data_IF_643340478735
#
_entry.id   IF_643340478735
#
_cell.length_a   1.000
_cell.length_b   1.000
_cell.length_c   1.000
_cell.angle_alpha   90.00
_cell.angle_beta   90.00
_cell.angle_gamma   90.00
#
_symmetry.space_group_name_H-M   'P 1'
#
loop_
_entity.id
_entity.type
_entity.pdbx_description
1 polymer ?
#
# COMPACT_ATOMS: atom_id res chain seq x y z
N UNK A 1 -8.30 6.19 -54.23
CA UNK A 1 -9.08 5.98 -53.11
C UNK A 1 -10.24 5.19 -53.13
N UNK A 2 -9.18 3.40 -53.38
CA UNK A 2 -11.21 2.83 -53.10
C UNK A 2 -10.59 1.04 -52.87
N UNK A 3 -9.48 1.37 -51.73
CA UNK A 3 -9.26 -0.03 -50.96
C UNK A 3 -8.95 0.18 -49.77
N UNK A 4 -9.39 1.21 -48.90
CA UNK A 4 -9.55 1.49 -47.89
C UNK A 4 -10.92 1.94 -46.86
N UNK A 5 -12.13 1.81 -47.81
CA UNK A 5 -13.68 1.29 -47.41
C UNK A 5 -14.32 0.19 -47.41
N UNK A 6 -13.38 -0.69 -47.72
CA UNK A 6 -14.02 -2.57 -47.66
C UNK A 6 -13.66 -2.69 -46.84
N UNK A 7 -12.86 -2.35 -45.67
CA UNK A 7 -12.27 -2.78 -44.34
C UNK A 7 -12.60 -2.74 -43.23
N UNK A 8 -14.01 -1.40 -43.20
CA UNK A 8 -14.55 -0.68 -42.53
C UNK A 8 -16.20 -1.38 -42.43
N UNK A 9 -16.50 -2.07 -43.28
CA UNK A 9 -17.28 -2.66 -43.64
C UNK A 9 -17.73 -4.46 -43.14
N UNK A 10 -16.54 -5.20 -43.12
CA UNK A 10 -16.00 -5.88 -42.59
C UNK A 10 -15.95 -6.18 -41.03
N UNK A 11 -15.72 -4.83 -40.07
CA UNK A 11 -15.27 -4.57 -39.27
C UNK A 11 -16.87 -4.69 -38.42
N UNK A 12 -18.15 -3.91 -39.07
CA UNK A 12 -19.03 -3.88 -38.74
C UNK A 12 -20.15 -4.78 -38.66
N UNK A 13 -19.84 -6.18 -39.35
CA UNK A 13 -20.88 -7.42 -39.59
C UNK A 13 -20.24 -8.48 -38.51
N UNK A 14 -18.98 -8.83 -38.61
CA UNK A 14 -18.26 -10.25 -37.57
C UNK A 14 -18.13 -9.80 -36.23
N UNK A 15 -18.20 -7.85 -35.60
CA UNK A 15 -17.79 -7.58 -34.18
C UNK A 15 -19.16 -7.92 -33.05
N UNK A 16 -20.19 -8.14 -34.50
CA UNK A 16 -21.74 -8.33 -33.18
C UNK A 16 -22.21 -9.95 -33.06
N UNK A 17 -21.22 -10.83 -33.39
CA UNK A 17 -21.57 -12.44 -32.57
C UNK A 17 -20.30 -12.77 -31.77
N UNK A 18 -19.45 -12.39 -31.45
CA UNK A 18 -18.97 -12.77 -30.20
C UNK A 18 -18.56 -12.03 -28.62
N UNK A 19 -19.44 -11.22 -28.79
CA UNK A 19 -19.56 -10.85 -27.40
C UNK A 19 -20.49 -11.33 -26.44
N UNK A 20 -21.42 -12.36 -26.59
CA UNK A 20 -22.44 -12.87 -25.92
C UNK A 20 -22.44 -14.58 -25.91
N UNK A 21 -20.87 -14.89 -25.25
CA UNK A 21 -20.99 -15.92 -24.39
C UNK A 21 -20.33 -16.79 -23.73
N UNK A 22 -19.35 -15.29 -22.95
CA UNK A 22 -18.24 -15.66 -22.16
C UNK A 22 -18.81 -15.17 -20.91
N UNK A 23 -20.09 -14.48 -20.69
CA UNK A 23 -20.94 -14.25 -19.77
C UNK A 23 -21.97 -15.37 -19.55
N UNK A 24 -22.41 -16.37 -19.90
CA UNK A 24 -23.26 -17.25 -19.68
C UNK A 24 -22.62 -18.49 -18.83
N UNK A 25 -21.55 -18.84 -18.90
CA UNK A 25 -20.46 -19.87 -18.45
C UNK A 25 -20.13 -19.53 -17.04
N UNK A 26 -20.23 -18.64 -16.20
CA UNK A 26 -19.66 -17.77 -15.01
C UNK A 26 -21.08 -17.49 -14.01
N UNK A 27 -22.04 -17.39 -14.50
CA UNK A 27 -23.86 -17.71 -13.74
C UNK A 27 -24.36 -19.21 -13.53
N UNK A 28 -23.66 -20.26 -13.94
CA UNK A 28 -24.08 -21.26 -13.50
C UNK A 28 -23.27 -22.47 -12.51
N UNK A 29 -23.04 -21.20 -11.33
CA UNK A 29 -22.09 -21.91 -10.70
C UNK A 29 -22.97 -20.99 -9.61
N UNK A 30 -23.88 -20.71 -9.04
CA UNK A 30 -24.45 -20.36 -8.10
C UNK A 30 -26.12 -20.59 -7.89
N UNK A 31 -26.68 -21.06 -8.65
CA UNK A 31 -27.96 -21.64 -7.88
C UNK A 31 -28.07 -23.36 -8.06
N UNK A 32 -27.40 -23.96 -6.43
CA UNK A 32 -27.85 -25.55 -5.68
C UNK A 32 -29.01 -24.79 -5.37
N UNK A 33 -30.37 -25.82 -5.34
CA UNK A 33 -31.53 -25.71 -4.64
C UNK A 33 -32.41 -24.95 -4.38
N UNK A 34 -33.48 -24.79 -5.12
CA UNK A 34 -34.75 -24.83 -4.72
C UNK A 34 -36.19 -25.01 -4.95
N UNK A 35 -36.80 -25.63 -5.40
CA UNK A 35 -38.05 -25.99 -5.62
C UNK A 35 -39.42 -24.59 -5.71
N UNK A 36 -39.89 -24.76 -6.59
CA UNK A 36 -41.64 -24.03 -7.01
C UNK A 36 -41.28 -23.29 -8.49
N UNK A 37 -43.02 -23.37 -8.58
CA UNK A 37 -43.70 -24.14 -9.78
C UNK A 37 -44.28 -23.06 -10.95
N UNK A 38 -44.99 -23.96 -11.93
CA UNK A 38 -44.82 -23.61 -13.21
C UNK A 38 -46.61 -22.88 -12.99
N UNK A 39 -46.78 -21.40 -13.55
CA UNK A 39 -48.34 -20.84 -13.85
C UNK A 39 -48.02 -19.86 -14.18
N UNK A 40 -46.75 -19.27 -14.98
CA UNK A 40 -46.52 -17.53 -15.53
C UNK A 40 -46.81 -17.60 -17.19
N UNK A 41 -46.96 -18.37 -17.85
CA UNK A 41 -46.57 -18.62 -19.34
C UNK A 41 -48.01 -18.35 -19.92
N UNK A 42 -49.00 -17.72 -19.98
CA UNK A 42 -50.05 -17.53 -20.51
C UNK A 42 -50.33 -15.95 -20.53
N UNK A 43 -49.97 -15.34 -20.12
CA UNK A 43 -50.18 -13.58 -20.33
C UNK A 43 -49.21 -12.81 -20.45
N UNK A 44 -47.71 -13.88 -21.01
CA UNK A 44 -46.89 -13.23 -22.00
C UNK A 44 -47.17 -13.40 -23.96
N UNK A 45 -48.05 -14.20 -23.85
CA UNK A 45 -48.13 -14.06 -25.57
C UNK A 45 -49.68 -13.19 -26.24
N UNK A 46 -50.51 -12.83 -25.08
CA UNK A 46 -51.08 -12.36 -25.16
C UNK A 46 -50.99 -10.92 -25.69
N UNK A 47 -49.96 -9.90 -24.63
CA UNK A 47 -50.03 -9.04 -24.78
C UNK A 47 -48.51 -8.87 -26.19
N UNK A 48 -47.99 -9.74 -26.54
CA UNK A 48 -47.22 -9.50 -27.83
C UNK A 48 -47.65 -9.23 -29.21
N UNK A 49 -49.16 -10.11 -29.01
CA UNK A 49 -50.03 -10.43 -30.69
C UNK A 49 -50.84 -8.91 -30.71
N UNK A 50 -51.26 -8.80 -29.62
CA UNK A 50 -51.75 -6.95 -29.59
C UNK A 50 -51.02 -5.89 -29.90
N UNK A 51 -49.65 -5.87 -29.56
CA UNK A 51 -48.75 -4.85 -30.17
C UNK A 51 -48.23 -5.33 -31.64
N UNK A 52 -48.59 -6.47 -31.92
CA UNK A 52 -48.31 -6.95 -33.58
C UNK A 52 -49.41 -6.63 -34.32
N UNK A 53 -50.61 -6.66 -34.12
CA UNK A 53 -52.13 -6.41 -34.74
C UNK A 53 -52.44 -4.88 -34.79
N UNK A 54 -51.97 -3.71 -34.17
CA UNK A 54 -51.86 -2.80 -34.35
C UNK A 54 -50.73 -1.97 -35.02
N UNK A 55 -49.73 -2.55 -35.87
CA UNK A 55 -48.87 -2.09 -36.56
C UNK A 55 -49.10 -2.21 -38.06
N UNK A 56 -50.12 -3.65 -37.95
CA UNK A 56 -50.30 -4.00 -39.69
C UNK A 56 -51.50 -3.25 -40.55
N UNK A 57 -52.42 -2.30 -39.58
CA UNK A 57 -53.88 -2.28 -40.29
C UNK A 57 -53.74 -0.48 -40.70
N UNK A 58 -52.76 0.23 -40.76
CA UNK A 58 -52.99 1.51 -41.13
C UNK A 58 -51.89 2.25 -41.66
N UNK A 59 -51.92 2.18 -43.12
CA UNK A 59 -51.02 2.90 -43.81
C UNK A 59 -51.95 4.06 -45.21
N UNK A 60 -52.26 5.23 -44.18
CA UNK A 60 -52.19 6.35 -45.50
C UNK A 60 -51.90 7.64 -44.74
N UNK A 61 -51.64 8.24 -45.51
CA UNK A 61 -50.91 9.78 -45.51
C UNK A 61 -48.88 10.43 -44.34
N UNK A 62 -48.61 9.30 -45.55
CA UNK A 62 -46.65 9.89 -45.58
C UNK A 62 -46.50 10.62 -46.71
N UNK A 63 -46.98 12.31 -46.39
CA UNK A 63 -45.64 12.75 -47.10
C UNK A 63 -46.06 14.54 -46.82
N UNK A 64 -47.09 14.60 -46.21
CA UNK A 64 -46.55 16.33 -46.13
C UNK A 64 -45.92 16.53 -44.72
N UNK A 65 -45.60 15.50 -44.08
CA UNK A 65 -44.75 16.12 -43.13
C UNK A 65 -43.47 15.60 -42.56
N UNK A 66 -42.79 15.96 -43.77
CA UNK A 66 -41.22 16.30 -44.17
C UNK A 66 -40.61 17.30 -44.09
N UNK A 67 -40.97 18.65 -44.01
CA UNK A 67 -40.82 19.81 -43.87
C UNK A 67 -40.89 20.17 -42.18
N UNK A 68 -41.75 19.40 -41.61
CA UNK A 68 -42.17 20.29 -40.09
C UNK A 68 -41.08 19.06 -39.46
N UNK A 69 -40.66 18.40 -39.86
CA UNK A 69 -39.63 17.18 -38.94
C UNK A 69 -38.05 17.79 -39.23
N UNK A 70 -37.84 18.81 -40.23
CA UNK A 70 -36.03 19.12 -40.53
C UNK A 70 -35.73 20.38 -39.84
N UNK A 71 -37.48 21.38 -39.73
CA UNK A 71 -37.27 22.25 -39.13
C UNK A 71 -37.38 22.05 -37.44
N UNK A 72 -38.08 21.18 -36.65
CA UNK A 72 -38.18 20.61 -35.36
C UNK A 72 -36.58 19.97 -34.94
N UNK A 73 -35.75 19.09 -36.16
CA UNK A 73 -34.94 18.16 -36.35
C UNK A 73 -33.31 19.39 -35.98
N UNK A 74 -33.48 20.74 -36.51
CA UNK A 74 -32.78 21.78 -36.33
C UNK A 74 -32.87 22.57 -35.09
N UNK A 75 -34.16 22.80 -34.71
CA UNK A 75 -34.53 23.38 -33.09
C UNK A 75 -33.62 22.56 -32.65
N UNK A 76 -34.24 21.18 -32.52
CA UNK A 76 -33.98 20.26 -31.04
C UNK A 76 -32.16 19.99 -31.12
N UNK A 77 -31.58 20.01 -32.46
CA UNK A 77 -30.07 20.12 -32.31
C UNK A 77 -29.64 21.34 -31.61
N UNK A 78 -29.91 22.67 -32.03
CA UNK A 78 -29.79 23.49 -31.55
C UNK A 78 -29.89 24.29 -29.80
N UNK A 79 -31.02 23.25 -29.22
CA UNK A 79 -31.93 23.27 -28.06
C UNK A 79 -30.78 22.43 -27.24
N UNK A 80 -30.30 21.19 -27.90
CA UNK A 80 -29.34 20.14 -27.51
C UNK A 80 -28.42 20.75 -26.87
N UNK A 81 -27.54 21.41 -27.97
CA UNK A 81 -26.07 21.68 -28.03
C UNK A 81 -25.83 23.27 -26.76
N UNK A 82 -27.35 23.49 -25.97
CA UNK A 82 -27.32 24.46 -25.61
C UNK A 82 -27.09 24.00 -24.42
N UNK A 83 -27.69 23.10 -24.10
CA UNK A 83 -27.90 22.32 -22.89
C UNK A 83 -27.17 21.37 -22.22
N UNK A 84 -26.24 20.71 -23.58
CA UNK A 84 -25.18 20.09 -23.32
C UNK A 84 -24.08 20.31 -22.65
N UNK A 85 -23.79 21.46 -23.19
CA UNK A 85 -22.08 21.71 -23.00
C UNK A 85 -22.04 23.04 -20.95
N UNK A 86 -23.18 23.77 -20.78
CA UNK A 86 -22.63 24.05 -19.07
C UNK A 86 -23.32 23.34 -18.55
N UNK A 87 -24.63 22.98 -18.78
CA UNK A 87 -25.22 22.42 -17.22
C UNK A 87 -25.25 21.01 -17.07
N UNK A 88 -24.64 20.08 -18.33
CA UNK A 88 -23.84 19.14 -17.63
C UNK A 88 -22.57 19.26 -17.05
N UNK A 89 -21.88 19.72 -17.67
CA UNK A 89 -20.15 20.89 -16.65
C UNK A 89 -20.86 20.86 -15.66
N UNK A 90 -21.98 21.80 -15.27
CA UNK A 90 -22.62 22.08 -13.83
C UNK A 90 -23.06 21.03 -12.73
N UNK A 91 -24.14 20.21 -13.95
CA UNK A 91 -24.41 19.23 -13.15
C UNK A 91 -23.40 17.52 -12.49
N UNK A 92 -22.35 17.75 -13.31
CA UNK A 92 -21.18 17.15 -13.27
C UNK A 92 -20.20 17.26 -12.11
N UNK A 93 -20.11 18.89 -12.23
CA UNK A 93 -19.43 19.61 -11.07
C UNK A 93 -20.82 19.86 -9.40
N UNK A 94 -21.79 19.63 -9.92
CA UNK A 94 -22.83 19.86 -8.84
C UNK A 94 -22.66 17.99 -7.73
N UNK A 95 -22.99 17.32 -9.04
CA UNK A 95 -22.83 15.93 -8.30
C UNK A 95 -21.35 15.33 -7.73
N UNK A 96 -20.19 16.29 -8.61
CA UNK A 96 -19.09 15.94 -8.02
C UNK A 96 -18.40 16.53 -6.79
N UNK A 97 -19.50 17.68 -6.58
CA UNK A 97 -19.28 18.11 -4.98
C UNK A 97 -20.28 17.43 -4.09
N UNK A 98 -21.45 17.25 -4.86
CA UNK A 98 -22.75 16.50 -3.51
C UNK A 98 -21.53 15.28 -3.31
N UNK A 99 -21.18 14.51 -4.00
CA UNK A 99 -20.46 12.98 -3.51
C UNK A 99 -19.15 13.07 -2.46
N UNK A 100 -18.22 14.40 -2.75
CA UNK A 100 -17.09 15.06 -2.27
C UNK A 100 -17.38 15.32 -0.71
N UNK A 101 -18.81 16.19 -0.37
CA UNK A 101 -18.70 17.09 0.66
C UNK A 101 -19.02 16.37 1.78
N UNK A 102 -19.59 14.59 2.14
CA UNK A 102 -19.77 13.91 2.57
C UNK A 102 -18.55 13.14 3.50
N UNK A 103 -17.64 13.44 2.64
CA UNK A 103 -16.54 12.36 3.43
C UNK A 103 -15.13 13.38 4.55
N UNK A 104 -15.74 14.40 4.69
CA UNK A 104 -14.65 15.31 5.18
C UNK A 104 -14.85 15.45 6.84
N UNK A 105 -15.82 14.80 7.23
CA UNK A 105 -16.27 15.31 8.60
C UNK A 105 -15.85 14.54 9.84
N UNK A 106 -14.71 13.52 9.50
CA UNK A 106 -14.31 12.33 10.75
C UNK A 106 -12.98 13.01 10.90
N UNK A 107 -13.00 13.47 12.48
CA UNK A 107 -11.68 14.32 13.15
C UNK A 107 -10.63 12.52 13.10
N UNK A 108 -9.81 13.27 12.48
CA UNK A 108 -8.35 12.49 12.63
C UNK A 108 -7.47 12.78 13.78
N UNK A 109 -7.73 12.11 15.11
CA UNK A 109 -6.73 12.49 16.07
C UNK A 109 -5.38 12.35 15.80
N UNK A 110 -4.55 13.03 16.27
CA UNK A 110 -3.21 13.14 15.86
C UNK A 110 -2.55 14.03 17.27
N UNK A 111 -1.67 13.21 18.03
CA UNK A 111 -0.76 13.16 19.09
C UNK A 111 0.32 13.19 18.64
N UNK A 112 1.20 14.09 19.74
CA UNK A 112 2.67 14.42 19.53
C UNK A 112 3.69 13.44 20.55
N UNK A 113 4.11 12.86 19.54
CA UNK A 113 5.30 11.77 20.06
C UNK A 113 6.78 12.32 21.23
N UNK A 114 6.78 13.10 21.04
CA UNK A 114 8.22 13.76 21.55
C UNK A 114 7.76 14.87 22.68
N UNK A 115 8.06 15.40 23.43
CA UNK A 115 8.41 16.49 24.49
C UNK A 115 9.81 17.07 24.65
N UNK A 116 9.69 18.82 24.08
CA UNK A 116 10.94 19.01 24.37
C UNK A 116 11.39 19.04 26.02
N UNK A 117 12.68 19.29 26.63
CA UNK A 117 13.11 19.47 27.67
C UNK A 117 13.08 20.73 28.58
N UNK A 118 12.52 20.83 29.80
CA UNK A 118 12.23 22.03 30.27
C UNK A 118 13.61 23.12 30.15
N UNK A 119 14.89 22.27 30.45
CA UNK A 119 16.36 23.54 30.44
C UNK A 119 17.02 22.73 29.15
N UNK A 120 17.23 23.86 28.21
CA UNK A 120 17.57 23.72 26.85
C UNK A 120 19.41 23.00 26.93
N UNK A 121 19.96 24.27 27.67
CA UNK A 121 21.23 24.17 27.59
C UNK A 121 21.98 23.50 29.12
N UNK A 122 21.46 22.58 29.57
CA UNK A 122 22.16 21.89 30.72
C UNK A 122 23.30 20.85 30.51
N UNK A 123 24.52 21.46 30.68
CA UNK A 123 25.46 20.23 29.78
C UNK A 123 25.32 18.94 30.26
N UNK A 124 25.07 18.03 31.70
CA UNK A 124 25.04 16.78 31.85
C UNK A 124 23.95 16.11 30.70
N UNK A 125 23.17 17.00 30.81
CA UNK A 125 21.66 16.32 29.73
C UNK A 125 22.19 16.46 28.25
N UNK A 126 22.94 17.20 27.81
CA UNK A 126 23.19 17.82 26.23
C UNK A 126 24.72 16.29 25.94
N UNK A 127 25.76 16.27 27.45
CA UNK A 127 26.29 15.00 26.75
C UNK A 127 26.10 13.52 27.34
N UNK A 128 24.94 13.56 28.07
CA UNK A 128 24.45 12.40 27.88
C UNK A 128 23.09 11.99 26.84
N UNK A 129 22.97 12.69 25.95
CA UNK A 129 22.05 12.51 25.00
C UNK A 129 23.07 12.56 23.77
N UNK A 130 24.33 13.00 24.02
CA UNK A 130 25.04 12.89 22.94
C UNK A 130 25.81 11.48 22.68
N UNK A 131 26.24 11.07 24.08
CA UNK A 131 26.60 9.74 24.33
C UNK A 131 25.69 8.28 23.33
N UNK A 132 24.39 9.02 24.14
CA UNK A 132 23.60 7.93 23.63
C UNK A 132 22.85 7.70 22.05
N UNK A 133 23.13 8.96 21.41
CA UNK A 133 23.06 9.67 19.98
C UNK A 133 23.78 8.66 19.13
N UNK A 134 25.33 8.53 19.60
CA UNK A 134 26.70 8.09 19.33
C UNK A 134 26.19 6.61 19.27
N UNK A 135 25.84 5.70 20.36
CA UNK A 135 26.47 4.44 20.40
C UNK A 135 24.84 3.84 19.34
N UNK A 136 23.88 4.07 20.27
CA UNK A 136 22.72 3.40 19.28
C UNK A 136 22.68 4.26 17.79
N UNK A 137 23.55 5.27 17.40
CA UNK A 137 23.22 5.76 15.73
C UNK A 137 22.08 6.33 15.92
N UNK A 138 21.48 7.07 16.41
CA UNK A 138 20.35 7.93 16.46
C UNK A 138 20.55 9.20 15.37
N UNK A 139 19.80 9.49 14.41
CA UNK A 139 19.88 10.73 13.40
C UNK A 139 19.45 12.05 14.31
N UNK A 140 18.72 12.45 15.74
CA UNK A 140 18.66 13.49 16.02
C UNK A 140 18.24 13.50 17.20
N UNK A 141 18.20 14.22 18.37
CA UNK A 141 17.83 13.92 19.56
C UNK A 141 16.24 13.84 19.71
N UNK A 142 15.43 14.01 18.85
CA UNK A 142 14.14 13.76 19.23
C UNK A 142 13.91 12.25 18.78
N UNK A 143 14.32 11.40 17.82
CA UNK A 143 14.31 9.70 18.08
C UNK A 143 14.78 9.43 19.80
N UNK A 144 15.40 9.89 20.08
CA UNK A 144 15.80 9.94 21.68
C UNK A 144 14.56 10.45 22.62
N UNK A 145 13.87 11.65 22.84
CA UNK A 145 13.13 12.28 22.99
C UNK A 145 11.62 11.46 23.03
N UNK A 146 11.29 10.87 21.96
CA UNK A 146 10.31 9.78 21.44
C UNK A 146 10.19 8.74 22.75
N UNK A 147 11.35 7.93 22.92
CA UNK A 147 11.78 7.01 23.53
C UNK A 147 11.71 7.57 25.31
N UNK A 148 12.32 8.18 25.54
CA UNK A 148 11.48 9.04 26.82
C UNK A 148 10.73 9.34 27.00
N UNK A 149 9.74 9.93 26.33
CA UNK A 149 8.62 10.13 26.32
C UNK A 149 7.54 8.68 26.60
N UNK A 150 7.91 7.99 25.86
CA UNK A 150 6.98 6.51 25.96
C UNK A 150 7.56 5.83 27.34
N UNK A 151 8.99 5.81 27.70
CA UNK A 151 9.11 5.26 29.16
C UNK A 151 8.68 6.16 30.20
N UNK A 152 8.31 7.55 30.04
CA UNK A 152 7.81 8.31 30.73
C UNK A 152 6.35 8.12 31.06
N UNK A 153 5.52 7.67 30.00
CA UNK A 153 4.33 7.10 29.83
C UNK A 153 4.04 6.11 30.79
N UNK A 154 4.76 4.86 30.83
CA UNK A 154 4.78 3.61 30.90
C UNK A 154 5.29 3.57 32.80
N UNK A 155 6.01 4.63 32.98
CA UNK A 155 6.02 4.56 34.47
C UNK A 155 5.21 5.49 35.09
N UNK A 156 4.62 6.53 34.34
CA UNK A 156 3.58 7.40 35.13
C UNK A 156 1.94 6.20 35.50
N UNK A 157 2.01 5.34 33.96
CA UNK A 157 0.81 4.43 34.11
C UNK A 157 1.18 3.46 35.67
N UNK A 158 2.21 2.76 35.55
CA UNK A 158 2.94 2.00 36.27
C UNK A 158 2.33 2.76 38.16
N UNK A 159 3.21 3.83 38.15
CA UNK A 159 2.75 4.41 39.65
C UNK A 159 1.57 4.58 40.13
N UNK A 160 0.24 5.10 38.82
CA UNK A 160 -0.99 5.27 39.09
C UNK A 160 -1.47 3.75 39.69
N UNK A 161 -0.97 2.63 39.37
CA UNK A 161 -1.41 1.51 39.39
C UNK A 161 -0.86 0.72 40.77
N UNK A 162 0.10 1.12 41.28
CA UNK A 162 0.98 0.61 42.56
C UNK A 162 0.25 1.64 43.76
N UNK A 163 -0.38 2.20 43.49
CA UNK A 163 -0.84 3.55 44.31
C UNK A 163 -2.30 2.71 44.77
N UNK A 164 -2.89 1.58 43.90
CA UNK A 164 -4.21 0.90 44.15
C UNK A 164 -4.00 -0.41 45.04
N UNK A 165 -4.76 -1.05 46.02
CA UNK A 165 -4.32 -2.07 46.62
C UNK A 165 -4.39 -3.50 45.56
N UNK A 166 -3.52 -4.57 46.07
CA UNK A 166 -3.16 -5.21 45.29
C UNK A 166 -4.62 -6.27 44.43
N UNK A 167 -5.49 -6.70 45.42
CA UNK A 167 -7.02 -6.71 44.86
C UNK A 167 -7.28 -5.87 44.20
N UNK A 168 -7.53 -5.02 44.04
CA UNK A 168 -8.21 -3.78 43.04
C UNK A 168 -7.95 -4.53 41.37
N UNK A 169 -9.38 -4.70 40.64
CA UNK A 169 -9.92 -5.10 39.51
C UNK A 169 -9.24 -4.45 38.33
N UNK A 170 -8.91 -2.41 38.50
CA UNK A 170 -7.91 -2.23 37.87
C UNK A 170 -6.72 -2.75 37.51
N UNK A 171 -5.79 -3.08 38.93
CA UNK A 171 -4.55 -3.04 39.23
C UNK A 171 -4.24 -4.57 38.79
N UNK A 172 -4.91 -5.54 38.85
CA UNK A 172 -4.79 -6.70 38.46
C UNK A 172 -4.84 -6.65 36.80
N UNK A 173 -6.05 -6.00 36.26
CA UNK A 173 -6.06 -5.94 34.92
C UNK A 173 -4.99 -5.23 34.07
N UNK A 174 -5.18 -3.88 34.22
CA UNK A 174 -4.19 -2.91 33.66
C UNK A 174 -2.65 -3.27 33.76
N UNK A 175 -2.31 -3.96 35.06
CA UNK A 175 -0.91 -3.83 35.60
C UNK A 175 -0.02 -5.40 34.95
N UNK A 176 -1.23 -6.28 34.52
CA UNK A 176 -0.94 -7.67 34.26
C UNK A 176 -0.76 -7.26 32.42
N UNK A 177 -1.78 -6.25 32.31
CA UNK A 177 -1.62 -6.05 30.45
C UNK A 177 -0.32 -4.91 30.31
N UNK A 178 0.06 -4.44 31.08
CA UNK A 178 1.13 -3.40 30.80
C UNK A 178 2.66 -4.31 31.28
N UNK A 179 2.65 -5.45 32.05
CA UNK A 179 4.16 -6.41 32.01
C UNK A 179 3.61 -7.74 30.70
N UNK A 180 3.06 -7.80 30.34
CA UNK A 180 2.62 -8.57 29.09
C UNK A 180 2.99 -7.89 28.02
N UNK A 181 2.64 -6.89 28.04
CA UNK A 181 3.39 -5.71 26.94
C UNK A 181 4.92 -5.20 26.58
N UNK A 182 4.80 -5.44 27.85
CA UNK A 182 6.86 -5.28 28.15
C UNK A 182 7.49 -6.18 27.96
N UNK A 183 6.90 -7.97 28.29
CA UNK A 183 7.37 -8.87 28.09
C UNK A 183 7.32 -9.26 26.53
N UNK A 184 6.43 -9.55 26.05
CA UNK A 184 6.53 -9.08 24.46
C UNK A 184 7.24 -8.63 23.53
N UNK A 185 7.70 -7.42 23.94
CA UNK A 185 8.44 -6.89 23.67
C UNK A 185 10.18 -6.91 23.79
N UNK A 186 10.23 -7.52 25.39
CA UNK A 186 11.61 -8.03 25.85
C UNK A 186 12.09 -7.33 26.40
N UNK A 187 11.42 -6.19 26.97
CA UNK A 187 12.08 -4.86 28.33
C UNK A 187 12.13 -5.39 29.22
N UNK A 188 11.38 -5.99 29.32
CA UNK A 188 11.40 -6.72 31.48
C UNK A 188 12.15 -8.49 31.02
N UNK A 189 13.14 -9.09 31.43
CA UNK A 189 12.96 -10.42 31.62
C UNK A 189 12.13 -11.42 32.00
N UNK A 190 11.53 -12.40 31.60
CA UNK A 190 10.78 -13.22 32.00
C UNK A 190 10.63 -13.32 33.69
N UNK A 191 11.50 -13.74 33.98
CA UNK A 191 11.63 -13.70 35.85
C UNK A 191 11.23 -12.13 36.73
N UNK A 192 11.43 -10.99 36.10
CA UNK A 192 11.10 -10.41 36.65
C UNK A 192 9.56 -9.16 35.94
N UNK A 193 8.72 -10.19 36.69
CA UNK A 193 6.84 -9.98 35.55
C UNK A 193 6.34 -9.21 36.64
N UNK A 194 7.32 -7.98 37.38
CA UNK A 194 6.36 -7.38 38.21
C UNK A 194 6.45 -6.12 38.09
N UNK A 195 4.99 -5.70 38.59
CA UNK A 195 4.71 -3.82 38.57
C UNK A 195 6.10 -3.17 38.94
N UNK A 196 6.70 -3.80 39.90
CA UNK A 196 7.82 -2.38 40.25
C UNK A 196 9.31 -2.51 39.48
N UNK A 197 9.28 -3.85 38.87
CA UNK A 197 10.48 -3.00 37.88
C UNK A 197 9.87 -2.66 36.83
N UNK A 198 8.91 -2.48 36.60
CA UNK A 198 8.50 -1.13 35.26
C UNK A 198 9.19 0.32 36.03
N UNK A 199 9.31 0.23 37.18
CA UNK A 199 9.57 1.26 37.35
C UNK A 199 11.67 1.94 37.26
N UNK A 200 12.14 0.79 37.07
CA UNK A 200 13.32 0.51 36.43
C UNK A 200 13.77 0.85 35.44
N UNK A 201 13.04 0.39 34.38
CA UNK A 201 13.41 0.58 33.41
C UNK A 201 14.16 1.90 32.65
N UNK A 202 14.77 1.69 31.86
CA UNK A 202 15.92 2.73 31.26
C UNK A 202 15.53 3.02 30.00
N UNK A 203 16.23 3.90 29.48
CA UNK A 203 15.85 4.34 27.95
C UNK A 203 16.57 3.14 27.14
N UNK A 204 17.53 3.04 27.44
CA UNK A 204 18.63 2.00 26.68
C UNK A 204 17.77 0.67 26.70
N UNK A 205 17.29 0.05 27.31
CA UNK A 205 16.63 -0.81 27.12
C UNK A 205 15.83 -1.14 25.79
N UNK A 206 15.01 -0.03 25.34
CA UNK A 206 14.47 0.46 24.40
C UNK A 206 14.78 0.42 22.66
N UNK A 207 16.34 1.03 23.18
CA UNK A 207 16.81 1.55 22.56
C UNK A 207 17.89 0.30 21.85
N UNK A 208 17.87 -0.73 22.60
CA UNK A 208 18.61 -2.35 22.43
C UNK A 208 17.49 -2.86 21.86
N UNK A 209 15.94 -2.88 22.06
CA UNK A 209 15.22 -3.47 20.86
C UNK A 209 14.76 -3.00 19.63
N UNK A 210 15.42 -2.07 19.37
CA UNK A 210 15.30 -1.33 18.00
C UNK A 210 15.96 -2.47 17.35
N UNK A 211 15.20 -2.18 15.56
CA UNK A 211 15.45 -3.12 14.81
C UNK A 211 16.53 -2.74 14.28
N UNK A 212 17.41 -1.67 14.20
CA UNK A 212 18.87 -1.34 13.66
C UNK A 212 19.93 -1.34 14.73
N UNK A 213 19.45 -1.83 16.40
CA UNK A 213 20.60 -2.34 17.26
C UNK A 213 20.52 -3.86 16.98
N UNK A 214 19.40 -4.82 17.16
CA UNK A 214 19.31 -6.21 16.67
C UNK A 214 19.77 -6.40 15.51
N UNK A 215 19.79 -5.55 14.40
CA UNK A 215 20.79 -5.83 13.06
C UNK A 215 21.29 -5.88 13.59
N UNK A 216 22.45 -4.78 14.12
CA UNK A 216 24.43 -5.11 14.14
C UNK A 216 24.56 -6.13 15.47
N UNK A 217 23.81 -6.79 16.37
CA UNK A 217 24.19 -7.85 17.30
C UNK A 217 23.94 -8.73 16.36
N UNK A 218 23.21 -9.07 15.47
CA UNK A 218 23.11 -10.61 14.67
C UNK A 218 24.49 -10.67 13.87
N UNK A 219 25.15 -10.32 14.15
CA UNK A 219 26.28 -9.73 13.10
C UNK A 219 26.34 -9.70 11.87
N UNK A 220 25.25 -8.98 10.99
CA UNK A 220 24.33 -8.52 9.88
C UNK A 220 25.25 -7.67 9.26
N UNK A 221 26.24 -6.84 10.65
CA UNK A 221 26.53 -5.10 9.91
C UNK A 221 27.95 -4.80 10.81
N UNK A 222 28.62 -3.99 9.81
CA UNK A 222 29.96 -3.56 10.17
C UNK A 222 29.66 -2.46 11.47
N UNK A 223 28.49 -1.44 11.30
CA UNK A 223 28.89 -0.42 12.38
C UNK A 223 26.89 -0.59 12.50
N UNK A 224 26.34 0.17 13.29
CA UNK A 224 25.27 0.64 13.53
C UNK A 224 24.36 1.41 12.95
N UNK A 225 25.16 2.59 11.85
CA UNK A 225 25.05 3.52 10.53
C UNK A 225 24.89 2.34 9.34
N UNK A 226 25.77 1.34 9.25
CA UNK A 226 25.54 0.38 8.58
C UNK A 226 24.03 -0.25 8.60
N UNK A 227 23.71 -0.71 9.26
CA UNK A 227 22.29 -1.50 9.54
C UNK A 227 21.33 -0.39 8.86
N UNK A 228 21.58 1.11 9.72
CA UNK A 228 20.57 2.01 9.29
C UNK A 228 20.07 1.87 7.71
N UNK A 229 21.32 1.97 7.21
CA UNK A 229 20.95 2.11 5.59
C UNK A 229 20.23 1.44 4.96
N UNK A 230 21.02 -0.15 5.20
CA UNK A 230 20.04 -1.37 4.64
C UNK A 230 18.62 -1.73 4.78
N UNK A 231 18.22 -1.33 6.02
CA UNK A 231 16.43 -1.38 6.33
C UNK A 231 16.25 -0.36 5.62
N UNK A 232 16.66 1.30 5.47
CA UNK A 232 16.38 2.19 4.42
C UNK A 232 16.05 1.74 2.80
N UNK A 233 17.28 0.89 2.42
CA UNK A 233 17.43 0.78 0.94
C UNK A 233 16.59 -0.88 1.29
N UNK A 234 15.68 -1.53 2.10
CA UNK A 234 14.77 -2.67 1.91
C UNK A 234 15.55 -4.12 1.72
N UNK A 235 16.52 -3.99 2.60
CA UNK A 235 17.40 -5.48 2.28
C UNK A 235 17.10 -6.17 3.18
N UNK A 236 16.34 -5.85 4.41
CA UNK A 236 15.70 -6.40 5.79
C UNK A 236 14.85 -6.66 5.72
N UNK A 237 14.37 -8.13 6.16
CA UNK A 237 12.80 -8.64 7.14
C UNK A 237 13.02 -9.04 7.93
N UNK A 238 11.68 -8.83 8.69
CA UNK A 238 11.32 -9.77 10.06
C UNK A 238 9.83 -10.15 9.56
N UNK A 239 10.06 -11.58 9.82
CA UNK A 239 9.66 -12.98 9.30
C UNK A 239 9.54 -12.60 7.97
N UNK A 240 8.30 -12.42 7.11
CA UNK A 240 7.68 -12.32 5.61
C UNK A 240 7.68 -10.72 5.35
N UNK A 241 7.87 -10.10 6.24
CA UNK A 241 7.70 -8.32 5.81
C UNK A 241 8.74 -7.93 5.53
N UNK A 242 9.29 -6.58 4.58
CA UNK A 242 10.05 -6.30 4.80
C UNK A 242 9.87 -4.75 5.15
N UNK A 243 10.70 -4.16 6.73
CA UNK A 243 10.52 -3.13 7.35
C UNK A 243 11.47 -2.70 6.77
N UNK A 244 11.59 -1.05 6.61
CA UNK A 244 11.84 0.28 6.01
C UNK A 244 12.30 1.11 7.44
N UNK A 245 11.26 0.73 8.47
CA UNK A 245 11.29 1.81 9.55
C UNK A 245 12.82 1.18 10.58
N UNK A 246 13.87 1.94 10.78
CA UNK A 246 15.30 1.68 11.85
C UNK A 246 14.33 2.15 13.10
N UNK A 247 13.10 2.44 13.15
CA UNK A 247 12.15 2.72 14.57
C UNK A 247 11.59 1.59 15.12
N UNK A 248 11.77 0.49 14.15
CA UNK A 248 10.64 -0.46 14.92
C UNK A 248 11.36 -1.29 15.67
N UNK A 249 10.47 -1.79 16.99
CA UNK A 249 10.47 -1.79 17.93
C UNK A 249 10.23 -3.26 17.58
N UNK A 250 11.52 -4.56 17.65
CA UNK A 250 11.02 -5.77 17.44
C UNK A 250 10.21 -6.82 18.41
N UNK A 251 9.46 -7.95 18.63
CA UNK A 251 8.77 -8.27 19.49
C UNK A 251 10.48 -9.35 20.27
N UNK A 252 9.93 -9.93 20.94
CA UNK A 252 11.04 -11.46 20.93
C UNK A 252 10.82 -12.57 20.75
N UNK A 253 9.32 -12.82 20.16
CA UNK A 253 9.15 -14.05 19.14
C UNK A 253 9.39 -13.73 17.57
N UNK A 254 9.88 -12.30 17.28
CA UNK A 254 10.10 -11.84 16.21
C UNK A 254 11.56 -12.03 15.61
N UNK A 255 12.38 -11.52 16.82
CA UNK A 255 13.56 -11.65 17.06
C UNK A 255 14.53 -12.79 15.84
N UNK A 256 14.46 -13.67 16.23
CA UNK A 256 14.82 -15.01 15.43
C UNK A 256 14.64 -14.78 13.77
N UNK A 257 13.79 -14.07 13.01
CA UNK A 257 13.46 -14.41 12.00
C UNK A 257 13.99 -12.94 11.57
N UNK A 258 14.70 -11.95 11.92
CA UNK A 258 15.13 -11.14 10.88
C UNK A 258 16.71 -11.39 9.82
N UNK A 259 16.42 -11.80 8.98
CA UNK A 259 16.91 -11.91 8.11
C UNK A 259 17.06 -10.96 6.87
N UNK A 260 17.87 -11.14 5.94
CA UNK A 260 18.13 -10.63 4.26
C UNK A 260 17.34 -11.12 4.25
N UNK A 261 16.26 -10.16 3.04
CA UNK A 261 15.59 -10.16 1.80
C UNK A 261 15.92 -10.97 0.70
N UNK A 262 15.13 -12.07 0.67
CA UNK A 262 15.52 -13.24 -0.54
C UNK A 262 16.08 -12.40 -1.59
N UNK A 263 15.06 -11.24 -2.32
CA UNK A 263 15.46 -10.79 -3.88
C UNK A 263 15.90 -9.38 -3.22
N UNK A 264 16.71 -9.30 -2.42
CA UNK A 264 17.59 -8.67 -1.74
C UNK A 264 19.06 -8.54 -2.35
N UNK A 265 19.81 -7.53 -3.30
CA UNK A 265 21.40 -7.75 -4.14
C UNK A 265 22.38 -8.11 -2.97
N UNK A 266 22.17 -8.19 -1.74
CA UNK A 266 23.36 -8.31 -0.53
C UNK A 266 22.73 -9.91 -0.30
N UNK A 267 21.42 -9.99 -0.19
CA UNK A 267 21.10 -11.27 0.35
C UNK A 267 21.58 -12.72 -0.44
N UNK A 268 22.27 -12.93 -1.09
CA UNK A 268 22.59 -13.99 -1.89
C UNK A 268 22.05 -14.26 -3.35
N UNK A 269 20.27 -14.45 -2.63
CA UNK A 269 19.68 -15.24 -3.40
C UNK A 269 18.82 -13.95 -5.14
N UNK A 270 19.16 -12.91 -4.64
CA UNK A 270 18.60 -11.78 -5.57
C UNK A 270 19.52 -11.47 -6.67
N UNK A 271 19.74 -10.50 -7.79
CA UNK A 271 20.01 -9.90 -9.06
C UNK A 271 21.32 -9.02 -8.22
N UNK A 272 22.36 -8.77 -8.37
CA UNK A 272 23.39 -7.38 -8.82
C UNK A 272 22.28 -6.02 -8.50
N UNK A 273 22.49 -5.23 -7.95
CA UNK A 273 22.14 -4.08 -8.12
C UNK A 273 22.05 -3.24 -9.46
N UNK A 274 22.05 -2.50 -9.99
CA UNK A 274 21.42 -1.82 -11.09
C UNK A 274 22.95 -1.25 -11.49
N UNK A 275 23.66 -0.36 -10.32
CA UNK A 275 25.32 -0.10 -10.56
C UNK A 275 26.21 -0.95 -11.24
N UNK A 276 26.09 -2.38 -9.77
CA UNK A 276 26.83 -3.28 -10.25
C UNK A 276 26.83 -4.05 -11.57
N UNK A 277 25.87 -4.13 -12.12
CA UNK A 277 25.03 -4.62 -12.92
C UNK A 277 25.76 -4.00 -14.82
N UNK A 278 25.21 -2.77 -14.11
CA UNK A 278 25.73 -1.68 -15.34
C UNK A 278 27.14 -2.13 -15.33
N UNK A 279 28.51 -2.32 -14.07
CA UNK A 279 29.58 -2.02 -14.09
C UNK A 279 30.16 -3.60 -14.80
N UNK A 280 29.00 -4.46 -14.37
CA UNK A 280 29.45 -5.89 -15.10
C UNK A 280 29.57 -6.47 -16.70
N UNK A 281 28.10 -5.00 -17.11
CA UNK A 281 28.60 -5.29 -18.03
C UNK A 281 29.26 -4.73 -19.15
N UNK A 282 29.64 -3.27 -18.44
CA UNK A 282 30.89 -2.50 -18.92
C UNK A 282 32.22 -3.58 -19.02
N UNK A 283 32.59 -4.29 -17.95
CA UNK A 283 33.68 -5.50 -17.62
C UNK A 283 33.35 -6.02 -19.11
N UNK A 284 32.13 -6.88 -18.70
CA UNK A 284 32.04 -7.73 -19.99
C UNK A 284 32.38 -7.47 -21.63
N UNK A 285 31.88 -5.99 -22.00
CA UNK A 285 31.93 -5.34 -23.07
C UNK A 285 33.41 -5.13 -23.33
N UNK A 286 34.40 -4.74 -22.25
CA UNK A 286 35.59 -3.94 -22.41
C UNK A 286 36.78 -5.59 -22.64
N UNK A 287 36.29 -6.58 -22.06
CA UNK A 287 36.73 -7.73 -22.15
C UNK A 287 36.65 -8.47 -23.65
N UNK A 288 35.22 -8.25 -24.26
CA UNK A 288 35.11 -8.80 -25.23
C UNK A 288 35.69 -7.72 -26.52
N UNK A 289 35.89 -6.72 -26.66
CA UNK A 289 36.71 -5.74 -27.46
C UNK A 289 37.84 -5.61 -27.15
N UNK A 290 38.52 -6.56 -26.49
CA UNK A 290 39.73 -6.27 -25.85
C UNK A 290 40.00 -8.32 -26.33
N UNK A 291 39.59 -9.18 -26.50
CA UNK A 291 39.46 -10.66 -27.08
C UNK A 291 39.60 -10.43 -28.55
N UNK A 292 38.12 -9.27 -29.56
CA UNK A 292 38.36 -9.10 -30.38
C UNK A 292 39.63 -8.93 -31.67
N UNK A 293 40.31 -7.81 -30.78
CA UNK A 293 41.83 -6.81 -30.63
C UNK A 293 43.00 -8.05 -30.84
N UNK A 294 42.89 -9.06 -29.70
CA UNK A 294 44.07 -9.75 -29.78
C UNK A 294 44.02 -11.20 -30.77
N UNK A 295 42.59 -11.11 -31.10
CA UNK A 295 42.37 -12.96 -32.06
C UNK A 295 42.69 -11.98 -34.00
N UNK A 296 42.46 -10.47 -33.93
CA UNK A 296 42.68 -9.76 -34.71
C UNK A 296 44.41 -9.54 -34.68
N UNK A 297 45.18 -9.01 -33.84
CA UNK A 297 46.31 -8.50 -34.13
C UNK A 297 47.29 -10.25 -34.69
N UNK A 298 46.95 -11.59 -33.51
CA UNK A 298 47.61 -12.66 -34.29
C UNK A 298 47.44 -13.24 -35.24
N UNK A 299 46.32 -13.04 -35.98
CA UNK A 299 46.28 -13.16 -37.65
C UNK A 299 46.87 -12.42 -38.51
N UNK A 300 47.11 -11.08 -38.22
CA UNK A 300 48.18 -10.35 -39.17
C UNK A 300 49.52 -10.86 -38.86
N UNK A 301 49.79 -11.01 -37.77
CA UNK A 301 51.29 -11.94 -37.54
C UNK A 301 51.26 -13.67 -37.95
N UNK A 302 50.13 -14.02 -38.47
CA UNK A 302 50.12 -15.35 -38.87
C UNK A 302 50.33 -15.02 -40.86
N UNK A 303 50.05 -14.35 -41.06
CA UNK A 303 50.39 -13.86 -42.94
C UNK A 303 51.43 -13.05 -43.38
N UNK A 304 52.40 -12.49 -42.09
CA UNK A 304 53.57 -12.43 -42.46
C UNK A 304 54.63 -13.35 -42.26
#
# INVERSE_FOLDING_TARGET
MRKKNNKIIDLIFNGQLQYSRKKQKKLVMWYGNSNLPILGLSLFYTLVWLLFFFFFFFPKKIESMRETKQQWNKRAYHFEKLRRGKLKKKLKKFFANMGAKVRSNQPKNFGKTSRTPRRPFEKERLDSELNLVGEYGLKNKRELRRVQLTVARIRSAARKLLTLPQDDPRRVFEGAALCRRLNRLGILPDEQNRLEYVLSIKVEDFLKRRLQTLVKEIATTKSVHHARVLIYQRHIVVGKQVVKSPSFLVRKNSQSFINFRDGSSIGGTGLPGRVKRKNLKKAAGGAAAGAEKADGDAKEAAEE
#
